data_IF_047812906113
#
_entry.id   IF_047812906113
#
_cell.length_a   1.000
_cell.length_b   1.000
_cell.length_c   1.000
_cell.angle_alpha   90.00
_cell.angle_beta   90.00
_cell.angle_gamma   90.00
#
_symmetry.space_group_name_H-M   'P 1'
#
loop_
_entity.id
_entity.type
_entity.pdbx_description
1 polymer ?
#
# COMPACT_ATOMS: atom_id res chain seq x y z
N UNK A 1 -18.72 5.04 -17.31
CA UNK A 1 -18.23 4.83 -16.56
C UNK A 1 -17.61 4.68 -16.50
N UNK A 2 -17.46 4.36 -15.85
CA UNK A 2 -16.47 4.02 -15.58
C UNK A 2 -15.44 3.70 -15.90
N UNK A 3 -14.83 4.08 -14.96
CA UNK A 3 -13.78 4.21 -14.84
C UNK A 3 -13.66 3.14 -13.35
N UNK A 4 -14.24 2.78 -12.75
CA UNK A 4 -13.88 1.67 -11.79
C UNK A 4 -12.50 0.88 -11.52
N UNK A 5 -11.94 1.10 -12.34
CA UNK A 5 -10.84 0.46 -13.13
C UNK A 5 -9.72 1.08 -12.73
N UNK A 6 -9.99 2.53 -12.66
CA UNK A 6 -9.05 3.53 -12.03
C UNK A 6 -9.08 3.53 -10.47
N UNK A 7 -7.63 3.42 -9.94
CA UNK A 7 -7.54 3.23 -8.39
C UNK A 7 -6.75 4.65 -8.17
N UNK A 8 -6.86 4.69 -6.90
CA UNK A 8 -6.44 5.98 -6.49
C UNK A 8 -4.98 5.66 -5.46
N UNK A 9 -3.69 5.93 -5.58
CA UNK A 9 -2.63 5.43 -4.74
C UNK A 9 -3.04 6.11 -3.74
N UNK A 10 -3.49 7.23 -3.52
CA UNK A 10 -3.96 7.67 -2.54
C UNK A 10 -4.65 6.84 -1.33
N UNK A 11 -5.49 6.24 -2.30
CA UNK A 11 -6.72 5.08 -1.30
C UNK A 11 -5.46 4.03 -1.17
N UNK A 12 -4.86 3.72 -1.32
CA UNK A 12 -4.32 2.19 -1.37
C UNK A 12 -2.86 2.93 -0.17
N UNK A 13 -2.53 4.19 -0.25
CA UNK A 13 -1.31 4.70 0.95
C UNK A 13 -2.09 4.82 2.25
N UNK A 14 -3.60 5.21 2.12
CA UNK A 14 -4.33 5.67 3.21
C UNK A 14 -4.41 3.99 3.59
N UNK A 15 -5.08 3.23 3.15
CA UNK A 15 -5.44 1.88 4.09
C UNK A 15 -4.22 1.01 4.35
N UNK A 16 -2.42 1.66 3.55
CA UNK A 16 -1.20 1.01 4.12
C UNK A 16 -1.27 1.93 5.77
N UNK A 17 -1.33 2.87 6.05
CA UNK A 17 -1.28 4.04 7.18
C UNK A 17 -2.29 3.96 7.98
N UNK A 18 -3.30 3.38 7.80
CA UNK A 18 -4.33 3.05 8.97
C UNK A 18 -3.75 1.98 9.30
N UNK A 19 -3.28 0.67 8.56
CA UNK A 19 -3.09 -0.40 9.12
C UNK A 19 -1.39 -1.13 9.01
N UNK A 20 -0.79 -0.31 9.46
CA UNK A 20 0.90 -0.31 9.60
C UNK A 20 0.80 -1.51 11.18
N UNK A 21 -0.23 -1.19 12.04
CA UNK A 21 0.50 -2.06 12.71
C UNK A 21 0.02 -3.48 12.24
N UNK A 22 -0.48 -3.94 11.68
CA UNK A 22 -1.21 -5.24 10.82
C UNK A 22 -0.09 -5.75 10.29
N UNK A 23 -0.88 -6.71 9.68
CA UNK A 23 0.00 -7.89 8.29
C UNK A 23 -0.46 -6.87 7.07
N UNK A 24 0.72 -6.22 6.44
CA UNK A 24 -0.03 -5.81 4.76
C UNK A 24 0.83 -6.65 3.73
N UNK A 25 0.81 -7.46 3.22
CA UNK A 25 0.88 -7.60 2.20
C UNK A 25 -0.10 -7.54 0.79
N UNK A 26 1.16 -7.88 -0.11
CA UNK A 26 0.25 -7.41 -1.76
C UNK A 26 -0.95 -7.99 -1.75
N UNK A 27 -1.78 -9.16 -1.45
CA UNK A 27 -2.84 -9.58 -1.42
C UNK A 27 -3.45 -9.01 -1.05
N UNK A 28 -3.56 -8.59 0.70
CA UNK A 28 -4.38 -7.88 1.81
C UNK A 28 -5.05 -6.51 1.36
N UNK A 29 -3.88 -5.81 0.33
CA UNK A 29 -3.84 -4.88 0.42
C UNK A 29 -4.97 -4.62 -1.39
N UNK A 30 -4.15 -5.65 -1.90
CA UNK A 30 -5.37 -5.43 -3.51
C UNK A 30 -6.69 -6.37 -3.01
N UNK A 31 -6.91 -6.71 -2.41
CA UNK A 31 -8.25 -7.35 -2.14
C UNK A 31 -8.92 -6.25 -1.38
N UNK A 32 -8.38 -5.34 -0.79
CA UNK A 32 -9.44 -4.43 0.64
C UNK A 32 -9.63 -3.44 -0.21
N UNK A 33 -8.85 -2.71 -1.38
CA UNK A 33 -8.99 -1.93 -2.38
C UNK A 33 -9.49 -2.48 -3.87
N UNK A 34 -10.28 -3.68 -3.88
CA UNK A 34 -10.90 -4.61 -4.96
C UNK A 34 -10.28 -4.59 -5.89
N UNK A 35 -8.60 -4.36 -6.28
CA UNK A 35 -7.74 -4.71 -7.23
C UNK A 35 -7.14 -6.17 -7.15
N UNK A 36 -6.32 -6.27 -8.50
CA UNK A 36 -5.99 -7.66 -8.49
C UNK A 36 -4.48 -7.24 -8.30
N UNK A 37 -3.34 -8.23 -7.78
CA UNK A 37 -1.98 -8.13 -7.28
C UNK A 37 -1.48 -7.59 -8.12
N UNK A 38 -1.58 -8.14 -9.04
CA UNK A 38 -0.60 -7.71 -10.32
C UNK A 38 -0.97 -6.54 -10.79
N UNK A 39 -2.11 -5.59 -11.09
CA UNK A 39 -2.29 -4.19 -10.97
C UNK A 39 -1.46 -3.66 -10.17
N UNK A 40 -1.90 -3.39 -9.10
CA UNK A 40 -1.85 -2.95 -8.09
C UNK A 40 -0.24 -3.11 -7.89
N UNK A 41 0.28 -3.81 -7.97
CA UNK A 41 2.04 -3.71 -8.30
C UNK A 41 2.44 -2.69 -8.62
N UNK A 42 2.41 -3.26 -10.11
CA UNK A 42 2.57 -2.24 -11.30
C UNK A 42 2.26 -0.23 -10.90
N UNK A 43 1.07 -0.25 -10.81
CA UNK A 43 0.68 1.14 -10.07
C UNK A 43 1.69 1.43 -9.83
N UNK A 44 1.48 0.67 -8.22
CA UNK A 44 2.00 1.38 -7.19
C UNK A 44 3.62 1.51 -7.63
N UNK A 45 4.37 0.50 -8.34
CA UNK A 45 5.57 1.03 -8.20
C UNK A 45 5.93 1.99 -9.20
N UNK A 46 5.19 1.76 -10.43
CA UNK A 46 5.47 3.17 -11.26
C UNK A 46 5.00 4.60 -10.73
N UNK A 47 4.19 4.11 -9.51
CA UNK A 47 3.64 5.94 -9.45
C UNK A 47 4.51 6.28 -8.04
N UNK A 48 5.06 5.66 -7.02
CA UNK A 48 5.61 5.92 -5.95
C UNK A 48 7.59 5.82 -5.89
N UNK A 49 8.12 4.85 -7.19
CA UNK A 49 9.37 4.38 -7.63
C UNK A 49 9.90 3.31 -6.75
N UNK A 50 9.19 2.90 -5.61
CA UNK A 50 9.47 1.36 -5.27
C UNK A 50 7.95 0.36 -4.69
N UNK A 51 8.46 -0.49 -4.71
CA UNK A 51 7.62 -1.85 -4.42
C UNK A 51 6.98 -1.64 -3.09
N UNK A 52 5.55 -1.94 -3.03
CA UNK A 52 4.56 -1.95 -1.80
C UNK A 52 5.30 -1.86 -0.67
N UNK A 53 6.06 -3.80 -1.10
CA UNK A 53 7.05 -3.77 0.15
C UNK A 53 7.73 -2.97 0.80
N UNK A 54 8.60 -2.79 0.11
CA UNK A 54 9.32 -1.85 0.31
C UNK A 54 9.15 -0.76 1.21
N UNK A 55 8.06 -0.24 0.28
CA UNK A 55 7.57 1.35 1.04
C UNK A 55 6.91 0.91 2.50
N UNK A 56 6.10 -0.58 2.81
CA UNK A 56 5.48 -0.76 3.68
C UNK A 56 6.49 -1.21 4.81
N UNK A 57 7.97 -1.81 4.10
CA UNK A 57 8.86 -1.78 5.53
C UNK A 57 8.96 -0.59 6.02
N UNK A 58 9.57 0.14 5.31
CA UNK A 58 10.05 1.78 5.70
C UNK A 58 9.24 2.46 6.46
N UNK A 59 7.86 2.04 6.40
CA UNK A 59 7.18 2.90 7.36
C UNK A 59 6.61 2.43 8.32
N UNK A 60 6.75 0.66 7.92
CA UNK A 60 6.53 0.10 9.53
C UNK A 60 7.87 0.34 10.64
N UNK A 61 9.18 0.51 9.70
CA UNK A 61 10.11 0.61 10.59
C UNK A 61 10.39 2.36 11.52
N UNK A 62 9.68 2.88 10.50
CA UNK A 62 9.50 4.53 11.13
C UNK A 62 8.67 4.89 11.99
N UNK A 63 7.22 3.59 12.20
CA UNK A 63 6.64 3.84 13.13
C UNK A 63 7.13 3.29 14.58
N UNK A 64 7.27 2.08 14.43
CA UNK A 64 8.59 1.40 15.34
C UNK A 64 9.70 2.08 15.83
N UNK A 65 10.19 3.26 15.43
CA UNK A 65 11.31 4.13 15.94
C UNK A 65 10.53 5.11 16.76
N UNK A 66 9.59 5.11 16.18
CA UNK A 66 8.93 6.68 16.96
C UNK A 66 8.55 6.49 18.49
N UNK A 67 7.81 5.53 18.26
CA UNK A 67 7.60 4.22 20.04
C UNK A 67 8.77 4.51 20.69
N UNK A 68 9.90 4.15 19.92
CA UNK A 68 11.08 3.80 21.16
C UNK A 68 11.85 5.29 21.79
N UNK A 69 11.17 6.05 21.50
CA UNK A 69 11.72 7.81 21.49
C UNK A 69 10.99 8.68 23.06
#
# INVERSE_FOLDING_TARGET
MENKTVISIETVIGYIEDHLSGKLDLETVATAVNYSKYHLHRIFTKTVGMTMHDYVQRRQLTEAAKLLV
#
